data_IF_068839955337
#
_entry.id   IF_068839955337
#
_cell.length_a   1.000
_cell.length_b   1.000
_cell.length_c   1.000
_cell.angle_alpha   90.00
_cell.angle_beta   90.00
_cell.angle_gamma   90.00
#
_symmetry.space_group_name_H-M   'P 1'
#
loop_
_entity.id
_entity.type
_entity.pdbx_description
1 polymer ?
#
# COMPACT_ATOMS: atom_id res chain seq x y z
N UNK A 1 -20.23 16.49 31.78
CA UNK A 1 -18.86 16.02 32.09
C UNK A 1 -18.24 14.81 30.46
N UNK A 2 -18.15 15.80 29.94
CA UNK A 2 -18.06 15.72 28.59
C UNK A 2 -16.89 16.35 28.25
N UNK A 3 -15.80 15.35 27.93
CA UNK A 3 -14.29 16.04 27.38
C UNK A 3 -13.91 15.02 27.01
N UNK A 4 -12.91 14.99 25.79
CA UNK A 4 -12.29 14.13 24.68
C UNK A 4 -13.26 13.17 23.76
N UNK A 5 -12.79 13.65 22.54
CA UNK A 5 -11.63 13.47 21.79
C UNK A 5 -12.11 14.47 20.55
N UNK A 6 -11.37 16.19 20.87
CA UNK A 6 -10.51 16.36 19.65
C UNK A 6 -9.25 16.22 19.77
N UNK A 7 -9.17 15.02 18.87
CA UNK A 7 -7.50 14.83 18.35
C UNK A 7 -7.36 15.95 17.09
N UNK A 8 -6.87 16.55 16.99
CA UNK A 8 -6.07 17.74 16.03
C UNK A 8 -6.38 16.81 14.41
N UNK A 9 -7.00 17.06 14.10
CA UNK A 9 -6.86 16.59 12.70
C UNK A 9 -6.21 17.43 12.01
N UNK A 10 -4.94 17.42 11.86
CA UNK A 10 -4.53 17.58 10.63
C UNK A 10 -4.43 17.05 9.47
N UNK A 11 -5.40 18.13 8.83
CA UNK A 11 -5.88 17.74 7.31
C UNK A 11 -4.10 17.09 6.74
N UNK A 12 -4.29 15.53 6.85
CA UNK A 12 -3.10 15.05 6.23
C UNK A 12 -3.43 15.39 4.18
N UNK A 13 -2.43 15.91 4.02
CA UNK A 13 -3.44 15.84 1.83
C UNK A 13 -3.30 14.60 1.24
N UNK A 14 -3.15 13.70 1.80
CA UNK A 14 -3.57 11.84 1.71
C UNK A 14 -4.95 11.92 2.35
N UNK A 15 -5.39 12.34 3.38
CA UNK A 15 -6.68 12.12 3.78
C UNK A 15 -7.77 11.53 3.09
N UNK A 16 -8.08 12.60 2.09
CA UNK A 16 -9.03 12.31 0.96
C UNK A 16 -9.25 10.65 0.26
N UNK A 17 -7.70 10.17 -0.34
CA UNK A 17 -7.77 9.16 -0.46
C UNK A 17 -7.18 8.23 0.47
N UNK A 18 -6.92 8.55 1.60
CA UNK A 18 -7.21 7.00 2.24
C UNK A 18 -8.17 6.88 2.85
N UNK A 19 -9.33 7.66 3.41
CA UNK A 19 -10.71 7.91 3.52
C UNK A 19 -11.34 7.21 2.05
N UNK A 20 -10.68 6.95 1.17
CA UNK A 20 -11.61 6.79 0.04
C UNK A 20 -11.10 4.98 -0.38
N UNK A 21 -10.14 4.65 -0.05
CA UNK A 21 -9.40 3.61 0.40
C UNK A 21 -10.06 2.52 1.60
N UNK A 22 -10.60 3.38 2.57
CA UNK A 22 -10.77 2.93 3.99
C UNK A 22 -9.62 2.64 4.80
N UNK A 23 -8.48 2.99 4.63
CA UNK A 23 -7.57 3.01 5.24
C UNK A 23 -6.96 4.04 6.05
N UNK A 24 -8.33 4.93 6.84
CA UNK A 24 -7.91 5.74 7.44
C UNK A 24 -7.80 5.23 9.11
N UNK A 25 -8.27 4.40 9.40
CA UNK A 25 -8.69 3.87 11.04
C UNK A 25 -6.69 3.59 11.43
N UNK A 26 -7.05 3.31 12.83
CA UNK A 26 -6.00 3.23 13.85
C UNK A 26 -4.97 2.07 13.62
N UNK A 27 -5.34 1.17 12.92
CA UNK A 27 -5.00 -0.27 12.57
C UNK A 27 -5.29 -0.53 10.98
N UNK A 28 -4.47 -1.06 10.34
CA UNK A 28 -4.36 -1.11 8.90
C UNK A 28 -4.86 -2.67 9.26
N UNK A 29 -5.90 -3.17 7.94
CA UNK A 29 -6.03 -4.56 7.30
C UNK A 29 -4.75 -5.39 7.67
N UNK A 30 -4.54 -6.80 8.24
CA UNK A 30 -3.50 -7.81 8.13
C UNK A 30 -2.77 -7.55 6.96
N UNK A 31 -3.75 -7.70 5.65
CA UNK A 31 -2.99 -7.84 4.22
C UNK A 31 -3.86 -7.24 3.07
N UNK A 32 -3.28 -5.75 2.89
CA UNK A 32 -4.36 -5.12 1.65
C UNK A 32 -2.75 -4.86 0.75
N UNK A 33 -3.90 -5.30 -0.49
CA UNK A 33 -2.43 -4.88 -1.66
C UNK A 33 -3.05 -4.06 -2.66
N UNK A 34 -2.17 -3.24 -3.05
CA UNK A 34 -2.32 -2.37 -4.04
C UNK A 34 -2.15 -2.93 -5.79
N UNK A 35 -3.06 -2.68 -5.90
CA UNK A 35 -2.93 -3.76 -7.71
C UNK A 35 -2.88 -2.41 -8.48
N UNK A 36 -1.62 -2.58 -9.55
CA UNK A 36 -1.70 -1.29 -10.24
C UNK A 36 -1.43 -1.94 -11.64
N UNK A 37 -2.09 -1.41 -12.56
CA UNK A 37 -2.07 -1.14 -14.02
C UNK A 37 -1.08 -0.38 -14.60
N UNK A 38 -0.25 -1.12 -15.73
CA UNK A 38 0.30 -1.09 -16.63
C UNK A 38 -0.02 0.53 -17.13
N UNK A 39 1.41 1.79 -16.99
CA UNK A 39 0.98 2.93 -17.22
C UNK A 39 0.06 4.35 -16.35
N UNK A 40 0.21 3.43 -14.81
CA UNK A 40 -0.60 4.31 -13.93
C UNK A 40 0.23 4.48 -12.61
N UNK A 41 0.35 5.42 -11.93
CA UNK A 41 1.79 5.54 -10.70
C UNK A 41 0.76 5.16 -9.55
N UNK A 42 1.18 3.83 -8.91
CA UNK A 42 0.82 3.51 -7.52
C UNK A 42 1.54 4.35 -6.20
N UNK A 43 2.69 4.67 -6.53
CA UNK A 43 3.75 4.95 -5.62
C UNK A 43 3.51 6.29 -4.38
N UNK A 44 2.19 7.20 -5.21
CA UNK A 44 1.49 7.99 -4.32
C UNK A 44 0.95 7.63 -2.97
N UNK A 45 -0.12 6.34 -3.17
CA UNK A 45 -0.55 5.79 -2.10
C UNK A 45 0.63 5.04 -1.00
N UNK A 46 1.56 4.56 -1.51
CA UNK A 46 2.57 4.22 -0.41
C UNK A 46 3.12 5.26 0.53
N UNK A 47 3.40 6.48 -0.49
CA UNK A 47 3.47 7.52 0.71
C UNK A 47 2.38 8.08 1.35
N UNK A 48 1.45 8.12 0.70
CA UNK A 48 0.42 8.31 1.42
C UNK A 48 -0.36 7.42 2.55
N UNK A 49 0.27 5.92 2.63
CA UNK A 49 0.09 5.03 3.80
C UNK A 49 1.35 5.33 4.69
N UNK A 50 2.57 5.61 4.60
CA UNK A 50 3.78 5.66 4.87
C UNK A 50 3.46 6.94 5.55
N UNK A 51 2.92 8.10 5.33
CA UNK A 51 2.97 9.23 6.62
C UNK A 51 1.78 9.13 7.07
N UNK A 52 0.70 8.10 6.81
CA UNK A 52 -0.45 7.85 7.49
C UNK A 52 -0.09 7.13 8.67
N UNK A 53 1.15 6.52 8.82
CA UNK A 53 1.16 5.12 9.40
C UNK A 53 2.06 5.92 10.62
N UNK A 54 3.22 6.58 9.81
CA UNK A 54 3.92 6.78 11.11
C UNK A 54 3.64 8.33 12.03
N UNK A 55 2.29 8.91 11.52
CA UNK A 55 1.90 9.72 12.26
C UNK A 55 0.54 9.02 13.39
N UNK A 56 0.56 7.78 13.15
CA UNK A 56 -0.46 7.10 14.31
C UNK A 56 0.21 7.06 15.22
N UNK A 57 1.18 6.46 15.41
CA UNK A 57 1.78 6.83 16.98
C UNK A 57 3.15 6.47 17.07
N UNK A 58 4.13 7.30 17.63
CA UNK A 58 5.44 6.98 17.99
C UNK A 58 6.10 5.67 18.54
N UNK A 59 5.51 5.16 18.80
CA UNK A 59 5.77 3.57 18.62
C UNK A 59 5.58 2.59 18.08
N UNK A 60 4.67 3.16 16.99
CA UNK A 60 4.10 2.65 15.25
C UNK A 60 5.53 2.72 14.73
N UNK A 61 6.33 1.62 14.38
CA UNK A 61 6.95 1.16 13.60
C UNK A 61 6.87 0.83 11.85
N UNK A 62 7.52 1.50 10.59
CA UNK A 62 7.33 0.78 9.50
C UNK A 62 8.85 0.13 8.97
N UNK A 63 8.39 -0.65 8.48
CA UNK A 63 9.48 -0.97 7.06
C UNK A 63 9.54 -1.13 5.78
N UNK A 64 9.99 0.29 5.27
CA UNK A 64 9.30 0.05 3.62
C UNK A 64 10.38 -0.92 2.99
N UNK A 65 10.12 -1.87 2.36
CA UNK A 65 11.23 -2.24 1.46
C UNK A 65 11.00 -2.25 -0.02
N UNK A 66 12.29 -1.18 -0.46
CA UNK A 66 11.77 -0.58 -1.96
C UNK A 66 12.64 -0.94 -3.32
N UNK A 67 12.09 -1.21 -3.80
CA UNK A 67 12.81 -2.23 -5.22
C UNK A 67 12.28 -1.62 -6.45
N UNK A 68 11.76 -0.47 -6.88
CA UNK A 68 11.97 0.73 -7.81
C UNK A 68 12.71 1.89 -7.35
N UNK A 69 12.14 2.16 -6.44
CA UNK A 69 12.32 3.62 -6.11
C UNK A 69 13.39 3.87 -4.65
N UNK A 70 14.12 5.10 -4.54
CA UNK A 70 14.94 4.99 -3.03
C UNK A 70 14.17 5.74 -2.31
N UNK A 71 14.62 5.53 -1.30
CA UNK A 71 14.11 6.69 -0.15
C UNK A 71 13.85 7.99 -0.31
N UNK A 72 14.78 8.97 -1.44
CA UNK A 72 14.89 9.82 -1.60
C UNK A 72 13.32 10.34 -2.87
N UNK A 73 13.12 9.61 -3.49
CA UNK A 73 11.97 9.08 -3.80
C UNK A 73 10.56 9.43 -2.81
N UNK A 74 10.53 8.38 -2.18
CA UNK A 74 9.47 8.28 -0.73
C UNK A 74 9.48 9.61 0.01
N UNK A 75 11.13 10.09 0.07
CA UNK A 75 10.85 11.49 1.14
C UNK A 75 10.19 12.57 0.09
N UNK A 76 10.55 12.72 -1.21
CA UNK A 76 10.09 13.73 -2.07
C UNK A 76 8.35 13.67 -2.12
N UNK A 77 8.01 12.45 -1.97
CA UNK A 77 6.63 12.22 -2.21
C UNK A 77 5.92 12.08 -1.06
N UNK A 78 6.47 12.16 0.45
CA UNK A 78 5.81 12.51 1.79
C UNK A 78 6.05 14.10 1.72
N UNK A 79 6.83 14.39 1.22
CA UNK A 79 7.01 15.90 1.60
C UNK A 79 5.96 16.58 0.73
N UNK A 80 5.30 16.06 -0.47
CA UNK A 80 4.20 16.84 -1.28
C UNK A 80 2.85 16.25 -0.78
N UNK A 81 2.85 15.27 0.17
CA UNK A 81 1.47 15.42 1.55
C UNK A 81 1.91 15.26 2.29
N UNK A 82 2.56 16.03 2.45
CA UNK A 82 2.78 17.23 4.00
C UNK A 82 3.56 16.56 5.08
N UNK A 83 4.15 15.50 4.67
CA UNK A 83 4.53 14.71 6.10
C UNK A 83 6.59 14.78 5.75
N UNK A 84 7.38 15.04 6.61
CA UNK A 84 9.04 14.71 6.58
C UNK A 84 9.15 13.08 7.20
N UNK A 85 10.09 12.94 6.10
CA UNK A 85 10.36 10.92 6.72
C UNK A 85 11.52 11.21 7.28
N UNK A 86 12.24 12.70 7.38
CA UNK A 86 13.97 12.56 8.10
C UNK A 86 13.34 11.99 9.57
N UNK A 87 12.34 13.06 10.56
CA UNK A 87 12.61 13.08 12.14
C UNK A 87 12.14 10.86 12.07
N UNK A 88 11.34 10.71 11.44
CA UNK A 88 10.79 9.02 11.51
C UNK A 88 12.10 8.12 11.18
N UNK A 89 12.89 8.29 9.86
CA UNK A 89 14.19 7.92 10.01
C UNK A 89 15.02 7.85 11.21
N UNK A 90 15.61 8.70 11.28
CA UNK A 90 16.55 9.21 12.44
C UNK A 90 16.00 8.86 13.54
N UNK A 91 14.96 8.74 13.96
CA UNK A 91 14.38 8.02 15.54
C UNK A 91 14.55 6.60 15.43
N UNK A 92 14.55 5.66 14.33
CA UNK A 92 14.66 4.55 14.15
C UNK A 92 13.46 4.16 13.70
N UNK A 93 12.35 4.70 13.64
CA UNK A 93 10.65 4.52 13.57
C UNK A 93 10.45 4.03 11.94
N UNK A 94 11.00 4.73 10.98
CA UNK A 94 11.16 4.00 9.77
C UNK A 94 12.39 3.50 9.38
N UNK A 95 12.66 2.23 8.72
CA UNK A 95 13.79 1.47 8.54
C UNK A 95 13.26 1.55 6.99
N UNK A 96 14.57 1.61 6.48
CA UNK A 96 14.09 1.04 4.49
C UNK A 96 15.03 -0.24 4.39
N UNK A 97 14.51 -0.41 3.32
CA UNK A 97 15.40 -1.71 2.63
C UNK A 97 15.37 -1.22 1.36
N UNK A 98 16.04 -0.44 0.99
CA UNK A 98 16.76 -0.17 -0.81
C UNK A 98 16.90 -1.42 -1.45
N UNK A 99 16.02 -1.83 -1.80
CA UNK A 99 16.51 -3.28 -2.87
C UNK A 99 17.63 -3.18 -3.93
N UNK A 100 16.93 -2.01 -4.72
CA UNK A 100 17.14 -1.35 -6.03
C UNK A 100 18.60 -1.02 -5.79
N UNK A 101 19.00 -0.17 -4.79
CA UNK A 101 20.60 0.51 -4.62
C UNK A 101 21.34 -0.46 -4.21
N UNK A 102 20.59 -1.45 -3.22
CA UNK A 102 21.26 -3.06 -3.06
C UNK A 102 22.19 -3.55 -4.25
N UNK A 103 21.12 -3.55 -5.18
CA UNK A 103 21.68 -4.33 -6.39
C UNK A 103 22.59 -3.68 -7.33
N UNK A 104 22.06 -2.42 -7.55
CA UNK A 104 23.10 -1.34 -8.26
C UNK A 104 24.61 -1.45 -7.47
N UNK A 105 24.59 -1.28 -6.57
CA UNK A 105 25.76 -1.75 -5.76
C UNK A 105 26.63 -2.75 -5.95
N UNK A 106 25.67 -4.05 -5.80
CA UNK A 106 26.45 -5.87 -5.73
C UNK A 106 26.22 -5.98 -7.19
N UNK A 107 26.26 -5.47 -8.19
CA UNK A 107 25.77 -5.91 -9.62
C UNK A 107 27.01 -5.94 -9.64
N UNK A 108 27.62 -7.23 -10.49
CA UNK A 108 26.28 -8.55 -11.22
C UNK A 108 26.78 -9.55 -9.95
N UNK A 109 27.52 -9.56 -8.82
CA UNK A 109 27.46 -10.57 -7.83
C UNK A 109 26.52 -11.15 -6.83
N UNK A 110 25.48 -10.33 -6.74
CA UNK A 110 23.98 -10.64 -5.97
C UNK A 110 23.09 -10.14 -6.27
N UNK A 111 21.96 -10.81 -6.44
CA UNK A 111 20.85 -10.96 -6.58
C UNK A 111 19.68 -10.54 -5.37
N UNK A 112 18.50 -9.96 -5.68
CA UNK A 112 17.71 -10.07 -4.30
C UNK A 112 17.80 -11.01 -3.98
N UNK A 113 17.40 -11.60 -2.73
CA UNK A 113 16.76 -13.08 -2.48
C UNK A 113 16.11 -12.90 -1.34
N UNK A 114 14.75 -13.60 -1.62
CA UNK A 114 13.57 -13.36 -0.65
C UNK A 114 13.78 -13.96 0.82
N UNK A 115 15.04 -15.19 0.51
CA UNK A 115 15.13 -15.60 2.09
C UNK A 115 15.98 -14.43 3.22
N UNK A 116 16.74 -13.48 2.34
CA UNK A 116 17.47 -13.04 2.98
C UNK A 116 16.10 -11.58 3.83
N UNK A 117 15.25 -11.26 2.79
CA UNK A 117 14.51 -10.02 3.10
C UNK A 117 13.21 -10.70 3.81
N UNK A 118 13.03 -12.10 4.00
CA UNK A 118 12.63 -12.70 4.84
C UNK A 118 13.31 -12.70 6.02
N UNK A 119 14.33 -13.16 6.30
CA UNK A 119 15.26 -12.99 7.56
C UNK A 119 14.60 -11.71 8.07
N UNK A 120 15.27 -10.48 7.50
CA UNK A 120 15.28 -9.11 7.91
C UNK A 120 13.89 -8.46 8.56
N UNK A 121 12.59 -8.79 7.36
CA UNK A 121 11.39 -8.81 8.13
C UNK A 121 11.11 -8.97 9.46
N UNK A 122 11.67 -10.95 9.58
CA UNK A 122 11.25 -11.81 10.80
C UNK A 122 12.23 -10.98 11.63
N UNK A 123 13.40 -10.39 11.59
CA UNK A 123 13.93 -9.45 12.97
C UNK A 123 13.51 -7.85 12.85
N UNK A 124 12.86 -7.39 12.28
CA UNK A 124 12.05 -6.40 12.34
C UNK A 124 10.41 -6.18 12.88
N UNK A 125 10.21 -7.16 12.77
CA UNK A 125 9.17 -7.84 13.15
C UNK A 125 9.14 -8.18 15.31
N UNK A 126 10.19 -8.89 15.47
CA UNK A 126 10.67 -9.72 16.47
C UNK A 126 11.12 -7.79 17.87
N UNK A 127 11.20 -7.32 17.17
CA UNK A 127 11.88 -6.49 17.28
C UNK A 127 10.81 -5.08 17.82
N UNK A 128 9.80 -5.03 16.92
CA UNK A 128 8.61 -3.37 17.39
C UNK A 128 7.31 -4.14 17.06
N UNK A 129 6.70 -3.94 18.65
CA UNK A 129 5.11 -4.28 18.52
C UNK A 129 4.28 -3.83 17.68
N UNK A 130 4.24 -2.60 17.25
CA UNK A 130 3.39 -2.02 16.61
C UNK A 130 4.17 -1.66 15.24
N UNK A 131 3.32 -2.47 13.79
CA UNK A 131 4.53 -2.52 12.75
C UNK A 131 3.92 -2.31 11.25
N UNK A 132 4.34 -1.97 10.61
CA UNK A 132 3.81 -2.19 9.15
C UNK A 132 4.67 -2.34 8.51
N UNK A 133 4.62 -3.32 7.30
CA UNK A 133 5.44 -3.73 6.74
C UNK A 133 4.98 -3.37 4.99
N UNK A 134 5.52 -2.17 4.21
CA UNK A 134 5.57 -2.01 2.96
C UNK A 134 6.47 -2.37 1.78
N UNK A 135 5.73 -3.02 1.09
CA UNK A 135 6.70 -3.64 0.05
C UNK A 135 5.87 -2.74 -1.64
N UNK A 136 6.92 -1.77 -2.14
CA UNK A 136 6.20 -1.31 -3.04
C UNK A 136 6.33 -1.87 -4.64
N UNK A 137 7.03 -3.33 -4.80
CA UNK A 137 6.74 -3.80 -5.72
C UNK A 137 7.24 -5.53 -5.50
N UNK A 138 6.18 -6.33 -5.25
CA UNK A 138 6.52 -7.63 -5.23
C UNK A 138 7.11 -8.09 -6.41
N UNK A 139 6.20 -8.25 -7.26
CA UNK A 139 6.35 -8.69 -8.65
C UNK A 139 7.95 -8.33 -8.86
N UNK A 140 8.92 -7.55 -8.99
CA UNK A 140 10.50 -6.97 -8.73
C UNK A 140 11.12 -8.36 -8.85
N UNK A 141 10.80 -9.49 -7.96
CA UNK A 141 11.56 -10.79 -7.57
C UNK A 141 11.62 -11.11 -8.70
N UNK A 142 10.47 -11.39 -9.45
CA UNK A 142 10.06 -12.48 -10.84
C UNK A 142 11.12 -11.98 -11.85
N UNK A 143 11.98 -11.13 -11.71
CA UNK A 143 12.98 -10.45 -12.82
C UNK A 143 14.15 -10.89 -12.08
N UNK A 144 14.52 -11.90 -11.10
CA UNK A 144 15.45 -12.68 -10.69
C UNK A 144 15.53 -13.72 -10.27
N UNK A 145 14.52 -15.14 -10.71
CA UNK A 145 14.28 -15.99 -10.77
C UNK A 145 13.93 -16.64 -9.67
N UNK A 146 13.12 -16.05 -8.90
CA UNK A 146 11.79 -16.12 -8.05
C UNK A 146 10.91 -16.66 -8.95
N UNK A 147 10.12 -17.34 -8.34
CA UNK A 147 9.16 -17.80 -8.49
C UNK A 147 7.94 -17.46 -8.03
N UNK A 148 6.28 -17.15 -9.10
CA UNK A 148 5.25 -17.30 -8.10
C UNK A 148 5.19 -17.99 -6.89
N UNK A 149 5.13 -18.72 -6.65
CA UNK A 149 4.84 -19.57 -5.51
C UNK A 149 6.28 -19.05 -4.28
N UNK A 150 7.33 -18.66 -4.21
CA UNK A 150 8.20 -18.59 -3.64
C UNK A 150 7.40 -16.95 -3.31
N UNK A 151 6.83 -16.33 -4.12
CA UNK A 151 6.43 -15.32 -3.57
C UNK A 151 4.83 -14.92 -2.76
N UNK A 152 4.23 -16.02 -3.01
CA UNK A 152 3.09 -16.55 -2.38
C UNK A 152 3.51 -16.85 -0.82
N UNK A 153 4.74 -17.50 -0.76
CA UNK A 153 4.77 -18.21 0.68
C UNK A 153 5.43 -17.41 1.36
N UNK A 154 6.47 -16.10 0.78
CA UNK A 154 6.96 -15.26 1.18
C UNK A 154 5.63 -14.07 1.84
N UNK A 155 4.87 -13.93 1.06
CA UNK A 155 3.15 -12.98 2.00
C UNK A 155 2.45 -14.12 2.72
N UNK A 156 2.18 -15.58 2.45
CA UNK A 156 1.64 -16.32 3.27
C UNK A 156 2.41 -16.17 4.76
N UNK A 157 3.63 -16.46 4.83
CA UNK A 157 4.65 -16.15 6.23
C UNK A 157 4.23 -15.00 7.03
N UNK A 158 3.96 -13.65 6.56
CA UNK A 158 4.10 -12.88 7.26
C UNK A 158 2.33 -12.20 7.02
N UNK A 159 1.60 -12.86 6.33
CA UNK A 159 -0.12 -12.38 6.80
C UNK A 159 -0.45 -13.22 7.48
N UNK A 160 0.01 -14.42 7.93
CA UNK A 160 -0.37 -15.50 8.88
C UNK A 160 -0.42 -14.99 10.27
N UNK A 161 0.22 -13.72 10.78
CA UNK A 161 0.14 -13.85 12.06
C UNK A 161 -0.96 -13.14 12.67
N UNK A 162 -1.46 -13.71 13.81
CA UNK A 162 -3.11 -12.88 14.38
C UNK A 162 -2.60 -11.34 15.46
N UNK A 163 -1.67 -10.94 15.45
CA UNK A 163 -1.30 -9.65 15.98
C UNK A 163 -2.10 -8.51 15.46
N UNK A 164 -3.20 -7.83 15.57
CA UNK A 164 -3.64 -6.71 15.35
C UNK A 164 -3.24 -5.16 15.22
N UNK A 165 -1.53 -5.51 15.96
CA UNK A 165 -0.47 -4.15 15.48
C UNK A 165 0.60 -4.62 14.27
N UNK A 166 0.08 -5.48 13.90
CA UNK A 166 0.87 -5.76 12.09
C UNK A 166 -0.03 -5.43 11.22
N UNK A 167 0.49 -5.10 9.86
CA UNK A 167 0.08 -5.18 8.42
C UNK A 167 0.98 -5.17 7.79
N UNK A 168 0.73 -5.89 6.53
CA UNK A 168 1.13 -6.44 5.27
C UNK A 168 0.61 -4.89 4.35
N UNK A 169 1.41 -4.41 3.68
CA UNK A 169 0.65 -3.54 2.40
C UNK A 169 1.82 -4.35 1.20
N UNK A 170 1.23 -4.74 0.34
CA UNK A 170 2.08 -5.40 -0.93
C UNK A 170 1.85 -4.18 -2.50
N UNK A 171 2.51 -3.09 -2.77
CA UNK A 171 1.94 -2.83 -4.07
C UNK A 171 2.55 -4.03 -5.28
N UNK A 172 1.53 -4.33 -6.23
CA UNK A 172 1.62 -5.16 -7.21
C UNK A 172 1.65 -4.78 -8.46
N UNK A 173 2.40 -4.75 -9.88
CA UNK A 173 2.47 -5.14 -11.07
C UNK A 173 1.40 -5.72 -11.48
N UNK A 174 0.01 -5.33 -12.34
CA UNK A 174 -0.98 -6.59 -12.40
C UNK A 174 -0.90 -6.46 -14.12
N UNK A 175 0.36 -6.92 -14.49
CA UNK A 175 0.29 -7.53 -15.65
C UNK A 175 -0.41 -9.11 -15.43
N UNK A 176 -0.96 -8.79 -16.97
CA UNK A 176 -1.33 -10.63 -16.84
C UNK A 176 -0.63 -11.51 -17.14
N UNK A 177 1.26 -11.29 -16.84
CA UNK A 177 1.92 -12.42 -16.94
C UNK A 177 2.13 -13.56 -15.46
N UNK A 178 1.14 -11.95 -14.64
CA UNK A 178 1.14 -12.48 -13.14
C UNK A 178 0.04 -12.95 -12.94
N UNK A 179 -1.07 -13.62 -13.35
CA UNK A 179 -2.55 -13.82 -12.93
C UNK A 179 -2.39 -14.60 -11.55
N UNK A 180 -1.55 -15.99 -11.78
CA UNK A 180 -1.46 -17.16 -10.43
C UNK A 180 -1.27 -16.41 -9.23
N UNK A 181 -0.12 -15.55 -9.16
CA UNK A 181 0.21 -14.75 -8.04
C UNK A 181 -0.46 -13.92 -7.55
N UNK A 182 -1.40 -12.88 -8.51
CA UNK A 182 -2.66 -12.11 -8.04
C UNK A 182 -3.94 -12.54 -7.67
N UNK A 183 -4.23 -14.14 -8.27
CA UNK A 183 -5.00 -14.33 -7.74
C UNK A 183 -4.61 -15.00 -6.34
N UNK A 184 -3.71 -15.47 -5.95
CA UNK A 184 -3.74 -16.38 -4.97
C UNK A 184 -3.63 -15.54 -3.74
N UNK A 185 -2.90 -13.94 -3.78
CA UNK A 185 -2.27 -13.10 -3.05
C UNK A 185 -4.02 -12.20 -2.94
N UNK A 186 -5.10 -11.98 -3.85
CA UNK A 186 -6.53 -11.63 -4.08
C UNK A 186 -7.19 -12.31 -2.60
N UNK A 187 -7.07 -13.88 -2.98
CA UNK A 187 -8.11 -14.90 -1.84
C UNK A 187 -7.18 -14.41 -0.30
N UNK A 188 -6.20 -13.67 -0.37
CA UNK A 188 -5.67 -14.08 1.18
C UNK A 188 -5.45 -12.51 1.73
N UNK A 189 -5.76 -11.68 0.89
CA UNK A 189 -5.90 -9.84 1.14
C UNK A 189 -7.26 -9.65 2.05
N UNK A 190 -7.23 -8.68 2.65
CA UNK A 190 -8.52 -8.14 3.10
C UNK A 190 -9.10 -7.38 2.32
N UNK A 191 -8.09 -6.73 2.07
CA UNK A 191 -8.43 -5.45 0.98
C UNK A 191 -7.63 -5.21 0.08
N UNK A 192 -8.41 -4.80 -1.46
CA UNK A 192 -7.71 -4.62 -2.71
C UNK A 192 -8.20 -3.30 -2.55
N UNK A 193 -6.71 -2.96 -3.36
CA UNK A 193 -7.31 -1.21 -3.99
C UNK A 193 -6.28 -1.12 -5.62
N UNK A 194 -7.66 -1.62 -6.20
CA UNK A 194 -6.90 -1.44 -7.89
C UNK A 194 -6.91 0.04 -8.50
N UNK A 195 -5.92 0.17 -8.92
CA UNK A 195 -5.54 1.22 -9.51
C UNK A 195 -5.16 1.22 -11.24
N UNK A 196 -6.31 1.78 -11.37
CA UNK A 196 -6.75 1.11 -12.91
C UNK A 196 -6.55 2.64 -13.59
N UNK A 197 -6.29 2.56 -15.31
CA UNK A 197 -6.29 3.57 -16.44
C UNK A 197 -7.98 3.84 -16.71
N UNK A 198 -8.07 4.98 -17.02
CA UNK A 198 -8.89 4.80 -17.66
C UNK A 198 -9.65 4.36 -18.82
N UNK A 199 -10.88 3.61 -19.22
CA UNK A 199 -11.12 3.35 -20.52
C UNK A 199 -11.06 4.19 -21.78
N UNK A 200 -11.66 5.25 -21.45
CA UNK A 200 -11.47 6.65 -22.63
C UNK A 200 -10.41 7.02 -22.73
N UNK A 201 -8.93 6.23 -22.56
CA UNK A 201 -7.61 7.06 -22.73
C UNK A 201 -7.30 8.00 -21.74
N UNK A 202 -6.17 9.34 -21.96
CA UNK A 202 -6.00 9.73 -20.67
C UNK A 202 -6.34 11.34 -20.70
N UNK A 203 -7.20 11.50 -19.67
CA UNK A 203 -7.92 12.78 -19.11
C UNK A 203 -7.15 13.97 -18.08
N UNK A 204 -7.20 15.04 -18.32
CA UNK A 204 -6.22 15.78 -17.53
C UNK A 204 -6.56 15.92 -16.27
N UNK A 205 -7.77 16.09 -16.54
CA UNK A 205 -8.32 16.23 -14.76
C UNK A 205 -8.44 14.97 -13.80
N UNK A 206 -7.76 13.59 -14.35
CA UNK A 206 -7.83 12.62 -13.86
C UNK A 206 -6.72 11.90 -14.18
N UNK A 207 -6.31 11.33 -13.43
CA UNK A 207 -4.92 10.42 -13.74
C UNK A 207 -5.37 8.96 -13.44
N UNK A 208 -6.20 8.24 -13.09
CA UNK A 208 -6.97 7.07 -12.93
C UNK A 208 -8.60 6.86 -11.97
N UNK A 209 -8.31 5.68 -12.20
CA UNK A 209 -9.81 4.83 -10.93
C UNK A 209 -9.12 4.03 -10.15
N UNK A 210 -9.61 4.40 -8.91
CA UNK A 210 -9.46 3.78 -7.54
C UNK A 210 -10.77 2.88 -7.82
N UNK A 211 -10.47 1.28 -7.26
CA UNK A 211 -11.80 0.49 -7.28
C UNK A 211 -11.06 -0.51 -5.80
N UNK A 212 -12.06 -0.26 -4.80
CA UNK A 212 -11.45 -0.43 -3.74
C UNK A 212 -12.58 -2.42 -3.43
N UNK A 213 -11.92 -3.58 -3.19
CA UNK A 213 -12.61 -4.63 -2.81
C UNK A 213 -12.17 -5.27 -1.72
N UNK A 214 -13.74 -6.18 -0.92
CA UNK A 214 -13.32 -6.13 0.64
C UNK A 214 -14.26 -7.58 0.79
N UNK A 215 -14.01 -7.80 1.32
CA UNK A 215 -14.99 -9.65 1.83
C UNK A 215 -16.50 -8.26 2.87
N UNK A 216 -17.72 -8.47 2.71
CA UNK A 216 -18.96 -7.90 2.90
C UNK A 216 -18.68 -8.12 4.60
N UNK A 217 -19.14 -6.65 5.03
CA UNK A 217 -19.46 -7.28 6.65
C UNK A 217 -20.62 -8.59 6.77
N UNK A 218 -20.46 -9.53 8.24
CA UNK A 218 -21.18 -10.59 8.48
C UNK A 218 -22.37 -10.23 8.86
N UNK A 219 -23.17 -9.63 7.60
CA UNK A 219 -25.08 -9.07 7.99
C UNK A 219 -25.41 -10.13 8.95
N UNK A 220 -26.30 -9.62 9.78
CA UNK A 220 -27.16 -10.73 10.50
C UNK A 220 -27.88 -11.61 10.06
N UNK A 221 -27.97 -12.58 9.40
CA UNK A 221 -28.75 -13.90 8.44
C UNK A 221 -28.60 -14.35 7.93
N UNK A 222 -27.64 -14.30 6.94
CA UNK A 222 -27.29 -14.68 5.85
C UNK A 222 -25.34 -14.97 5.74
N UNK A 223 -25.68 -16.78 6.12
CA UNK A 223 -24.22 -17.33 5.97
C UNK A 223 -24.02 -18.10 4.51
N UNK A 224 -23.40 -17.09 3.26
CA UNK A 224 -23.54 -16.89 2.38
C UNK A 224 -22.49 -18.13 2.86
N UNK A 225 -22.44 -18.93 2.03
CA UNK A 225 -21.50 -20.56 2.02
C UNK A 225 -20.20 -20.07 1.30
N UNK A 226 -20.26 -19.12 0.30
CA UNK A 226 -18.98 -18.35 -0.35
C UNK A 226 -18.69 -17.36 0.10
N UNK A 227 -17.80 -16.77 0.58
CA UNK A 227 -17.37 -15.38 1.18
C UNK A 227 -16.73 -14.70 -0.49
N UNK A 228 -17.61 -14.03 -0.92
CA UNK A 228 -16.82 -13.37 -2.31
C UNK A 228 -16.52 -11.58 -1.91
N UNK A 229 -15.23 -11.30 -2.41
CA UNK A 229 -14.96 -10.03 -2.21
C UNK A 229 -15.87 -9.18 -3.38
N UNK A 230 -16.82 -7.82 -2.92
CA UNK A 230 -17.49 -7.48 -3.45
C UNK A 230 -16.37 -5.97 -3.60
N UNK A 231 -16.61 -4.97 -5.09
CA UNK A 231 -16.46 -3.55 -5.01
C UNK A 231 -17.45 -2.72 -4.10
N UNK A 232 -16.62 -2.53 -2.93
CA UNK A 232 -17.07 -1.51 -2.05
C UNK A 232 -17.21 -0.07 -2.99
N UNK A 233 -16.27 0.35 -3.51
CA UNK A 233 -15.65 1.61 -3.60
C UNK A 233 -15.44 2.06 -5.15
N UNK A 234 -15.62 2.71 -6.03
CA UNK A 234 -14.97 3.23 -7.31
C UNK A 234 -14.74 4.59 -6.99
N UNK A 235 -13.55 5.29 -6.80
CA UNK A 235 -13.46 6.87 -7.07
C UNK A 235 -12.49 6.97 -8.53
N UNK A 236 -12.37 8.00 -8.76
CA UNK A 236 -11.69 8.71 -10.06
C UNK A 236 -10.54 9.68 -8.45
N UNK A 237 -9.27 9.70 -9.24
CA UNK A 237 -8.73 10.61 -8.20
C UNK A 237 -7.70 11.22 -9.36
N UNK A 238 -6.94 12.41 -8.72
CA UNK A 238 -5.59 13.08 -9.44
C UNK A 238 -5.16 13.25 -8.64
N UNK A 239 -3.67 12.99 -9.00
CA UNK A 239 -2.65 13.37 -7.75
C UNK A 239 -1.71 14.94 -8.81
N UNK A 240 -2.04 15.69 -7.65
CA UNK A 240 -1.47 17.17 -7.79
C UNK A 240 -0.33 16.96 -7.20
N UNK A 241 1.02 18.39 -7.40
CA UNK A 241 1.75 18.41 -6.93
C UNK A 241 2.11 18.33 -5.27
N UNK A 242 1.17 19.04 -4.25
CA UNK A 242 0.74 18.98 -3.23
C UNK A 242 -0.72 18.33 -2.69
N UNK A 243 -1.21 18.03 -3.11
CA UNK A 243 -2.78 17.37 -2.87
C UNK A 243 -2.64 15.71 -3.70
N UNK A 244 -3.68 15.00 -3.04
CA UNK A 244 -4.43 13.72 -3.94
C UNK A 244 -5.52 13.97 -3.55
N UNK A 245 -6.68 14.31 -5.22
CA UNK A 245 -7.96 14.63 -4.93
C UNK A 245 -8.39 13.36 -5.38
N UNK A 246 -9.83 13.47 -4.72
CA UNK A 246 -10.63 12.08 -5.28
C UNK A 246 -12.02 12.38 -5.60
N UNK A 247 -12.43 11.97 -6.19
CA UNK A 247 -13.93 12.22 -6.78
C UNK A 247 -14.90 11.40 -6.70
N UNK A 248 -16.37 11.55 -6.56
CA UNK A 248 -17.20 10.45 -6.14
C UNK A 248 -17.80 10.33 -7.46
N UNK A 249 -18.41 9.28 -7.95
CA UNK A 249 -19.05 9.07 -8.81
C UNK A 249 -20.41 9.90 -9.12
N UNK A 250 -20.34 11.22 -9.90
CA UNK A 250 -21.41 11.70 -10.17
C UNK A 250 -20.90 13.72 -9.83
N UNK A 251 -19.62 13.71 -9.36
CA UNK A 251 -19.05 14.83 -9.36
C UNK A 251 -18.14 15.74 -10.27
N UNK A 252 -17.97 14.30 -11.28
CA UNK A 252 -17.64 15.11 -12.43
C UNK A 252 -18.03 15.23 -13.35
N UNK A 253 -19.32 16.35 -13.62
CA UNK A 253 -20.21 16.46 -14.80
C UNK A 253 -19.25 17.06 -15.53
N UNK A 254 -19.17 17.02 -17.07
CA UNK A 254 -19.33 17.14 -18.07
C UNK A 254 -19.02 18.84 -18.23
N UNK A 255 -18.39 19.52 -17.74
CA UNK A 255 -18.81 21.25 -17.96
C UNK A 255 -18.22 20.85 -19.48
N UNK A 256 -18.79 21.75 -20.13
CA UNK A 256 -18.87 21.72 -21.73
C UNK A 256 -18.72 20.75 -22.62
N UNK A 257 -20.42 20.63 -22.89
CA UNK A 257 -20.92 20.31 -24.46
C UNK A 257 -21.09 21.83 -24.96
#
# INVERSE_FOLDING_TARGET
>A
MYKRYLTSQLYTMAQPVLAACGLQNEHLPRLTLLKQDSGVDGSFLIAAILGHRLKASKDHHVLLIATHHTYHHYSSACMKVGFNLGPARDSGQLQILDVAAELFHNYPNCFPSLDDIAHRVGTFLKTHPGRTILVDDLTYFLNFDHSEAQLIDFVEQFAATEDRHHSLVIKLNTADLWATLCANLDDMAQVEIGLQRLASGQFREVDGRLVVSRYPAEEDGEQDLIKVKKVDKSVLYKVNERNIKVFVPGEVGIKNL
#
